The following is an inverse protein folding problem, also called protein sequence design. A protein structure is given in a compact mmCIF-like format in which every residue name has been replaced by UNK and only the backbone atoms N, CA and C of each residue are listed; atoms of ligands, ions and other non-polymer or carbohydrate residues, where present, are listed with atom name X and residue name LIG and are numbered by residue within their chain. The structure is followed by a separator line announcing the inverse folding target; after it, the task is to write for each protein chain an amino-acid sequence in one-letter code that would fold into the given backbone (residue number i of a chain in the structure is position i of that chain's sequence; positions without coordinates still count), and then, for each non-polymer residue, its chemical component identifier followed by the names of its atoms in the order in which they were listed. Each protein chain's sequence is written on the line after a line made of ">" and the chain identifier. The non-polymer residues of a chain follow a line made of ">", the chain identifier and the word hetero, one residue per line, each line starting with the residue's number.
data_IF_470678218934
#
_entry.id   IF_470678218934
#
_cell.length_a   1.000
_cell.length_b   1.000
_cell.length_c   1.000
_cell.angle_alpha   90.00
_cell.angle_beta   90.00
_cell.angle_gamma   90.00
#
_symmetry.space_group_name_H-M   'P 1'
#
loop_
_entity.id
_entity.type
_entity.pdbx_description
1 polymer ?
#
# COMPACT_ATOMS: atom_id res chain seq x y z
N UNK A 1 -14.21 -6.50 7.62
CA UNK A 1 -12.63 -6.10 7.50
C UNK A 1 -12.07 -6.30 6.12
N UNK A 2 -11.11 -5.50 6.07
CA UNK A 2 -10.59 -5.90 4.72
C UNK A 2 -9.01 -5.27 5.19
N UNK A 3 -7.62 -6.29 4.40
CA UNK A 3 -6.66 -5.77 5.16
C UNK A 3 -6.34 -6.23 3.56
N UNK A 4 -4.88 -5.18 3.41
CA UNK A 4 -4.32 -4.84 2.00
C UNK A 4 -2.49 -4.91 2.30
N UNK A 5 -2.16 -5.90 2.14
CA UNK A 5 -0.51 -6.19 2.28
C UNK A 5 -0.10 -5.00 1.68
N UNK A 6 1.11 -4.01 2.35
CA UNK A 6 2.13 -3.59 1.79
C UNK A 6 3.56 -3.93 2.17
N UNK A 7 4.43 -4.05 0.86
CA UNK A 7 5.41 -3.88 1.19
C UNK A 7 6.34 -3.71 -0.23
N UNK A 8 7.82 -3.72 -0.07
CA UNK A 8 8.51 -2.76 -0.79
C UNK A 8 8.84 -1.89 -1.05
N UNK A 9 9.65 -0.86 -1.48
CA UNK A 9 9.62 0.52 -1.37
C UNK A 9 8.70 1.54 -1.43
N UNK A 10 9.21 2.67 -1.53
CA UNK A 10 8.01 3.67 -1.77
C UNK A 10 6.88 3.52 -2.97
N UNK A 11 7.81 3.18 -3.56
CA UNK A 11 6.83 3.03 -5.22
C UNK A 11 5.78 2.41 -5.25
N UNK A 12 5.96 1.23 -4.73
CA UNK A 12 4.89 0.19 -4.20
C UNK A 12 4.11 0.35 -3.70
N UNK A 13 4.46 1.18 -2.46
CA UNK A 13 3.53 1.31 -1.58
C UNK A 13 2.48 2.24 -1.91
N UNK A 14 2.83 3.43 -3.17
CA UNK A 14 1.75 4.19 -3.82
C UNK A 14 0.76 3.49 -4.36
N UNK A 15 1.09 2.42 -5.12
CA UNK A 15 0.27 1.36 -5.51
C UNK A 15 -0.99 1.11 -4.72
N UNK A 16 0.02 -0.19 -3.66
CA UNK A 16 -0.59 -0.61 -2.69
C UNK A 16 -1.92 0.31 -2.00
N UNK A 17 -0.99 1.79 -2.04
CA UNK A 17 -1.89 2.81 -0.88
C UNK A 17 -3.24 2.90 -2.19
N UNK A 18 -2.77 3.43 -3.15
CA UNK A 18 -3.96 3.71 -4.21
C UNK A 18 -5.41 2.84 -3.90
N UNK A 19 -4.52 1.35 -3.91
CA UNK A 19 -5.83 0.28 -3.73
C UNK A 19 -6.13 -0.06 -2.91
N UNK A 20 -5.60 0.25 -1.77
CA UNK A 20 -6.09 0.67 -0.46
C UNK A 20 -7.26 1.05 -0.20
N UNK A 21 -7.22 2.73 -0.79
CA UNK A 21 -8.18 3.55 -0.87
C UNK A 21 -9.60 3.02 -1.42
N UNK A 22 -9.13 2.76 -2.78
CA UNK A 22 -10.34 2.05 -3.72
C UNK A 22 -11.15 1.21 -2.82
N UNK A 23 -10.60 -0.07 -2.59
CA UNK A 23 -11.02 -0.92 -1.56
C UNK A 23 -12.03 -0.16 -0.27
N UNK A 24 -11.53 0.68 0.44
CA UNK A 24 -12.54 1.32 1.44
C UNK A 24 -13.44 2.13 0.64
N UNK A 25 -13.27 2.59 -0.17
CA UNK A 25 -14.64 3.11 -0.77
C UNK A 25 -14.91 2.47 -1.19
N UNK A 26 -14.95 1.59 -2.69
CA UNK A 26 -16.00 1.07 -3.02
C UNK A 26 -16.59 -0.22 -1.84
N UNK A 27 -15.92 -0.88 -0.86
CA UNK A 27 -16.76 -1.49 0.10
C UNK A 27 -17.33 -0.69 1.18
N UNK A 28 -16.96 0.06 1.43
CA UNK A 28 -17.52 0.87 2.85
C UNK A 28 -17.13 0.41 4.49
N UNK A 29 -15.93 -0.48 4.09
CA UNK A 29 -15.87 -0.81 5.52
C UNK A 29 -14.27 -0.30 5.90
N UNK A 30 -13.97 -1.10 7.27
CA UNK A 30 -13.27 -0.42 7.91
C UNK A 30 -11.49 -1.30 7.16
N UNK A 31 -10.77 -0.65 6.61
CA UNK A 31 -9.71 -1.24 5.99
C UNK A 31 -8.35 -0.77 6.69
N UNK A 32 -7.56 -1.87 6.75
CA UNK A 32 -5.87 -2.01 7.35
C UNK A 32 -5.19 -2.04 6.44
N UNK A 33 -3.70 -1.91 6.41
CA UNK A 33 -2.71 -2.00 6.03
C UNK A 33 -1.92 -3.85 6.82
N UNK A 34 -1.55 -4.31 5.99
CA UNK A 34 -0.64 -5.40 6.92
C UNK A 34 0.40 -4.98 6.56
N UNK A 35 1.34 -4.30 7.34
CA UNK A 35 2.81 -3.55 7.57
C UNK A 35 3.70 -4.51 8.15
N UNK A 36 3.06 -5.78 8.09
CA UNK A 36 4.08 -6.86 8.74
C UNK A 36 5.58 -7.00 8.05
N UNK A 37 5.80 -6.55 6.78
CA UNK A 37 6.58 -6.72 6.02
C UNK A 37 7.95 -5.31 6.26
N UNK A 38 7.72 -4.23 7.50
CA UNK A 38 8.52 -3.79 7.83
C UNK A 38 9.15 -4.10 9.16
N UNK A 39 8.79 -4.71 9.47
CA UNK A 39 9.73 -5.38 11.14
C UNK A 39 10.31 -6.84 10.55
N UNK A 40 11.47 -6.33 11.29
CA UNK A 40 12.76 -7.60 11.61
C UNK A 40 14.12 -6.76 11.10
N UNK A 41 14.81 -7.82 11.41
CA UNK A 41 16.18 -7.30 10.89
C UNK A 41 16.41 -7.26 9.43
N UNK A 42 16.12 -7.65 8.70
CA UNK A 42 16.41 -7.77 7.13
C UNK A 42 14.84 -6.74 6.40
N UNK A 43 14.33 -5.56 6.84
CA UNK A 43 13.56 -4.68 6.31
C UNK A 43 14.39 -4.17 4.90
N UNK A 44 13.22 -4.57 3.99
CA UNK A 44 13.43 -4.23 2.36
C UNK A 44 13.24 -2.65 2.09
N UNK A 45 14.37 -2.27 1.04
CA UNK A 45 14.35 -0.81 1.08
C UNK A 45 14.38 -0.12 2.59
N UNK A 46 13.62 1.23 2.82
CA UNK A 46 13.74 2.03 3.77
C UNK A 46 12.84 1.97 4.72
N UNK A 47 11.88 0.74 4.82
CA UNK A 47 10.78 0.40 5.63
C UNK A 47 9.51 0.62 5.08
N UNK A 48 8.29 1.60 6.03
CA UNK A 48 7.75 1.83 5.64
C UNK A 48 7.39 3.48 5.20
N UNK A 49 7.41 3.79 4.10
CA UNK A 49 7.92 4.97 3.62
C UNK A 49 6.49 6.25 3.68
N UNK A 50 5.75 5.81 3.38
CA UNK A 50 4.30 5.93 3.01
C UNK A 50 4.10 7.61 3.66
N UNK A 51 3.92 6.95 5.26
CA UNK A 51 3.61 7.93 5.73
C UNK A 51 4.76 8.71 6.63
N UNK A 52 6.13 8.53 6.01
CA UNK A 52 7.54 9.44 6.05
C UNK A 52 7.12 10.68 5.45
N UNK A 53 6.67 9.92 3.98
CA UNK A 53 6.68 11.18 2.93
C UNK A 53 5.56 12.17 2.73
N UNK A 54 4.62 11.07 2.95
CA UNK A 54 3.16 12.14 2.58
C UNK A 54 2.46 12.23 3.95
N UNK A 55 1.48 13.30 3.56
CA UNK A 55 0.98 13.83 5.28
C UNK A 55 -0.44 13.29 5.05
N UNK A 56 0.13 12.03 5.65
CA UNK A 56 -1.36 10.89 5.30
C UNK A 56 -1.66 9.80 6.71
N UNK A 57 -2.36 9.76 7.09
CA UNK A 57 -2.66 8.44 8.41
C UNK A 57 -2.99 7.06 7.13
N UNK A 58 -2.69 6.49 8.06
CA UNK A 58 -2.75 4.80 7.57
C UNK A 58 -3.70 4.16 8.99
N UNK A 59 -4.75 3.13 8.52
CA UNK A 59 -4.92 2.05 9.93
C UNK A 59 -4.04 1.03 9.12
N UNK A 60 -3.22 1.06 10.44
CA UNK A 60 -2.04 -0.36 10.16
C UNK A 60 -2.94 -1.23 10.50
N UNK A 61 -2.30 -2.37 10.65
CA UNK A 61 -2.90 -3.88 11.29
C UNK A 61 -1.78 -4.34 12.66
N UNK A 62 -0.80 -3.60 12.82
CA UNK A 62 0.03 -3.37 14.26
C UNK A 62 -0.12 -2.23 14.83
N UNK A 63 -1.07 -1.21 14.41
CA UNK A 63 -2.67 -0.78 15.55
C UNK A 63 -3.26 -1.27 16.04
N UNK A 64 -3.76 -2.31 15.42
CA UNK A 64 -4.71 -3.01 15.62
C UNK A 64 -4.67 -3.77 17.17
N UNK A 65 -3.68 -4.64 17.12
CA UNK A 65 -2.89 -5.17 17.69
C UNK A 65 -2.74 -5.06 18.97
N UNK A 66 -2.66 -5.91 19.98
CA UNK A 66 -1.57 -5.13 21.60
C UNK A 66 -0.60 -5.89 21.07
N UNK A 67 0.95 -4.75 21.80
CA UNK A 67 2.06 -5.13 21.28
C UNK A 67 2.64 -6.46 20.90
N UNK A 68 1.91 -7.21 22.48
CA UNK A 68 2.48 -8.58 22.67
C UNK A 68 2.21 -9.50 21.13
N UNK A 69 1.01 -9.67 21.37
CA UNK A 69 -0.06 -10.28 20.11
C UNK A 69 0.95 -10.06 18.31
N UNK A 70 1.22 -8.61 18.74
CA UNK A 70 1.50 -8.29 17.37
C UNK A 70 3.21 -9.00 17.27
N UNK A 71 4.18 -9.15 17.94
CA UNK A 71 5.38 -9.29 18.39
C UNK A 71 5.73 -10.66 17.75
N UNK A 72 4.25 -11.40 18.76
CA UNK A 72 4.07 -13.09 18.44
C UNK A 72 3.71 -13.45 17.05
N UNK A 73 2.98 -12.64 16.52
CA UNK A 73 2.02 -12.93 15.37
C UNK A 73 3.74 -12.75 13.95
N UNK A 74 4.21 -11.47 14.50
CA UNK A 74 5.86 -10.96 13.69
C UNK A 74 6.61 -12.07 13.75
N UNK A 75 6.54 -13.17 14.71
CA UNK A 75 7.69 -14.33 15.14
C UNK A 75 6.95 -15.31 14.27
N UNK A 76 5.61 -15.58 14.37
CA UNK A 76 5.33 -17.04 13.33
C UNK A 76 5.45 -16.59 12.37
N UNK A 77 5.06 -15.26 11.36
CA UNK A 77 5.21 -14.92 9.89
C UNK A 77 7.19 -15.69 9.65
N UNK A 78 7.73 -15.04 10.37
CA UNK A 78 9.18 -15.66 10.23
C UNK A 78 9.37 -16.88 9.98
N UNK A 79 8.99 -18.02 10.61
CA UNK A 79 8.38 -18.92 11.02
C UNK A 79 7.49 -19.79 9.91
N UNK A 80 7.40 -19.13 8.57
CA UNK A 80 6.37 -18.93 7.40
C UNK A 80 4.75 -19.37 7.83
N UNK A 81 4.34 -18.86 8.88
CA UNK A 81 2.83 -18.73 8.92
C UNK A 81 2.33 -17.31 8.72
N UNK A 82 1.72 -17.11 7.37
CA UNK A 82 1.30 -16.22 6.80
C UNK A 82 0.31 -15.38 7.73
N UNK A 83 0.18 -14.09 8.01
CA UNK A 83 -0.51 -13.32 8.95
C UNK A 83 -1.87 -13.62 8.58
N UNK A 84 -2.72 -14.05 7.07
CA UNK A 84 -4.05 -14.43 6.70
C UNK A 84 -4.10 -15.75 7.75
N UNK A 85 -3.23 -16.91 7.35
CA UNK A 85 -3.22 -17.80 8.20
C UNK A 85 -3.21 -17.71 9.63
N UNK A 86 -2.80 -17.02 10.49
CA UNK A 86 -2.79 -16.86 11.50
C UNK A 86 -3.70 -16.17 12.33
N UNK A 87 -4.45 -15.44 11.51
CA UNK A 87 -5.65 -15.11 11.49
C UNK A 87 -7.05 -16.40 11.59
N UNK A 88 -6.77 -16.68 10.48
CA UNK A 88 -7.25 -18.08 10.18
C UNK A 88 -7.53 -19.49 11.48
N UNK A 89 -6.66 -19.48 11.83
CA UNK A 89 -6.21 -20.03 13.03
C UNK A 89 -6.71 -19.82 14.20
N UNK A 90 -6.78 -18.09 14.39
CA UNK A 90 -7.30 -17.87 15.87
C UNK A 90 -8.98 -17.79 15.76
N UNK A 91 -9.73 -18.34 14.97
CA UNK A 91 -10.88 -18.42 14.18
C UNK A 91 -11.93 -17.17 13.76
N UNK A 92 -10.84 -16.56 13.01
CA UNK A 92 -11.02 -15.17 12.21
C UNK A 92 -11.71 -16.24 10.68
N UNK A 93 -12.62 -15.46 10.04
CA UNK A 93 -13.45 -16.39 9.15
C UNK A 93 -12.82 -15.37 8.05
N UNK A 94 -11.93 -15.29 7.52
CA UNK A 94 -11.06 -14.56 6.40
C UNK A 94 -10.51 -15.14 5.57
N UNK A 95 -11.18 -14.45 4.21
CA UNK A 95 -10.85 -15.10 2.51
C UNK A 95 -9.65 -14.30 2.10
N UNK A 96 -8.80 -15.12 1.18
CA UNK A 96 -7.96 -14.39 0.63
C UNK A 96 -8.02 -13.87 -0.76
N UNK A 97 -7.62 -12.86 -1.49
CA UNK A 97 -7.89 -12.47 -3.08
C UNK A 97 -6.22 -11.94 -3.15
N UNK A 98 -5.44 -12.77 -3.78
CA UNK A 98 -3.56 -13.00 -4.30
C UNK A 98 -3.91 -12.61 -5.73
N UNK A 99 -3.01 -11.63 -5.72
CA UNK A 99 -2.71 -11.27 -7.46
C UNK A 99 -1.41 -12.32 -7.73
N UNK A 100 -0.58 -13.17 -6.83
CA UNK A 100 0.20 -14.02 -7.49
C UNK A 100 -0.41 -15.53 -6.63
N UNK A 101 0.46 -16.75 -6.94
CA UNK A 101 0.15 -17.89 -6.38
C UNK A 101 0.90 -17.86 -5.14
N UNK A 102 1.97 -17.27 -4.70
CA UNK A 102 2.99 -17.39 -3.49
C UNK A 102 2.57 -17.53 -2.49
N UNK A 103 0.92 -17.28 -2.40
CA UNK A 103 0.44 -16.87 -0.84
C UNK A 103 0.18 -18.20 -0.27
N UNK A 104 0.79 -18.54 1.25
CA UNK A 104 0.77 -19.56 2.04
C UNK A 104 -0.05 -19.43 2.94
N UNK A 105 -1.52 -20.06 2.63
CA UNK A 105 -2.65 -20.08 2.74
C UNK A 105 -3.65 -21.22 2.87
N UNK A 106 -4.01 -21.96 3.96
CA UNK A 106 -4.85 -23.00 3.73
C UNK A 106 -6.56 -22.55 3.92
N UNK A 107 -7.02 -21.60 4.08
CA UNK A 107 -8.29 -21.28 3.93
C UNK A 107 -8.80 -21.00 2.41
N UNK A 108 -9.94 -19.89 2.23
CA UNK A 108 -10.64 -20.02 1.31
C UNK A 108 -9.79 -18.61 0.15
N UNK A 109 -9.08 -19.21 -0.97
CA UNK A 109 -8.85 -17.94 -1.81
C UNK A 109 -10.08 -17.86 -2.66
N UNK A 110 -10.01 -16.22 -3.16
CA UNK A 110 -11.19 -16.32 -3.94
C UNK A 110 -10.49 -15.65 -5.22
N UNK A 111 -10.79 -16.21 -6.63
CA UNK A 111 -9.97 -16.09 -7.44
C UNK A 111 -10.64 -14.37 -8.52
N UNK A 112 -9.90 -13.96 -8.60
CA UNK A 112 -10.54 -12.33 -9.03
C UNK A 112 -10.48 -12.97 -10.70
N UNK A 113 -11.91 -12.92 -11.25
CA UNK A 113 -12.50 -12.56 -12.84
C UNK A 113 -12.86 -11.21 -13.24
N UNK A 114 -12.90 -10.86 -12.53
CA UNK A 114 -13.98 -8.89 -12.58
C UNK A 114 -13.65 -8.50 -11.22
N UNK A 115 -13.55 -7.04 -11.46
CA UNK A 115 -13.51 -5.99 -9.96
C UNK A 115 -14.54 -6.59 -9.16
N UNK A 116 -15.69 -6.92 -9.61
CA UNK A 116 -16.71 -7.07 -8.62
C UNK A 116 -16.14 -7.96 -7.69
N UNK A 117 -15.08 -9.04 -8.21
CA UNK A 117 -14.86 -10.00 -7.09
C UNK A 117 -13.87 -9.32 -6.19
N UNK A 118 -12.68 -7.99 -6.62
CA UNK A 118 -12.25 -7.12 -5.50
C UNK A 118 -13.13 -6.95 -4.68
N UNK A 119 -14.40 -6.95 -4.59
CA UNK A 119 -15.09 -6.21 -3.73
C UNK A 119 -16.29 -7.41 -3.12
N UNK A 120 -15.83 -8.38 -3.07
CA UNK A 120 -17.00 -9.40 -3.00
C UNK A 120 -18.00 -9.43 -1.35
N UNK A 121 -18.61 -9.88 -1.30
CA UNK A 121 -19.57 -9.70 -0.05
C UNK A 121 -18.84 -10.41 1.62
N UNK A 122 -17.87 -11.02 1.31
CA UNK A 122 -16.83 -11.82 2.42
C UNK A 122 -16.89 -10.86 3.49
N UNK A 123 -17.11 -10.62 4.72
CA UNK A 123 -17.19 -10.09 5.72
C UNK A 123 -15.44 -9.56 5.75
N UNK A 124 -14.48 -10.54 5.80
CA UNK A 124 -12.70 -10.22 6.06
C UNK A 124 -12.21 -10.93 4.61
N UNK A 125 -11.29 -9.84 4.34
CA UNK A 125 -10.86 -9.97 3.02
C UNK A 125 -9.32 -9.90 3.13
N UNK A 126 -8.83 -10.57 2.58
CA UNK A 126 -6.69 -10.09 3.01
C UNK A 126 -6.23 -10.40 1.35
N UNK A 127 -5.85 -9.10 1.05
CA UNK A 127 -5.28 -8.73 -0.42
C UNK A 127 -3.59 -8.69 -0.57
N UNK A 128 -3.66 -10.08 -1.31
CA UNK A 128 -1.53 -10.53 -1.41
C UNK A 128 -1.46 -10.06 -2.52
N UNK A 129 -1.09 -9.01 -2.57
CA UNK A 129 -0.02 -8.39 -3.81
C UNK A 129 0.51 -6.98 -4.16
N UNK A 130 1.15 -6.28 -4.86
CA UNK A 130 1.34 -5.52 -5.56
C UNK A 130 0.25 -4.49 -6.01
N UNK A 131 -0.80 -4.92 -6.70
CA UNK A 131 -1.65 -3.83 -7.17
C UNK A 131 -1.31 -2.92 -8.24
N UNK A 132 -0.32 -2.75 -9.23
CA UNK A 132 0.82 -2.47 -9.98
C UNK A 132 -0.46 -2.20 -11.31
N UNK A 133 -1.35 -1.34 -10.88
CA UNK A 133 -2.39 -0.98 -12.33
C UNK A 133 -2.81 0.67 -11.77
N UNK A 134 -2.73 1.11 -13.37
CA UNK A 134 -2.96 2.33 -13.31
C UNK A 134 -4.89 2.97 -12.73
N UNK A 135 -5.21 1.81 -13.00
CA UNK A 135 -6.43 2.07 -12.66
C UNK A 135 -6.93 2.40 -11.58
N UNK A 136 -6.55 2.07 -10.12
CA UNK A 136 -6.83 2.63 -8.93
C UNK A 136 -6.55 4.26 -8.49
N UNK A 137 -5.32 4.46 -9.33
CA UNK A 137 -5.32 5.87 -9.24
C UNK A 137 -6.36 6.66 -10.11
N UNK A 138 -6.40 6.77 -11.13
CA UNK A 138 -7.41 7.05 -11.72
C UNK A 138 -8.83 7.33 -11.19
N UNK A 139 -9.31 6.17 -11.08
CA UNK A 139 -10.87 5.82 -9.68
C UNK A 139 -10.63 6.79 -8.66
N UNK A 140 -9.78 6.99 -8.23
CA UNK A 140 -9.46 8.00 -6.87
C UNK A 140 -8.60 9.40 -7.08
N UNK A 141 -8.43 9.33 -8.50
CA UNK A 141 -7.36 10.36 -8.95
C UNK A 141 -7.53 11.76 -7.53
N UNK A 142 -8.90 12.07 -7.70
CA UNK A 142 -8.87 13.35 -7.00
C UNK A 142 -8.80 13.44 -5.50
N UNK A 143 -8.97 12.23 -4.60
CA UNK A 143 -8.71 11.74 -3.54
C UNK A 143 -7.13 12.01 -3.24
N UNK A 144 -6.47 11.12 -4.46
CA UNK A 144 -5.14 10.46 -3.96
C UNK A 144 -4.25 11.86 -4.20
N UNK A 145 -4.81 12.69 -5.21
CA UNK A 145 -4.12 14.23 -5.46
C UNK A 145 -4.25 15.15 -4.01
N UNK A 146 -5.06 14.82 -3.30
CA UNK A 146 -5.71 15.55 -2.07
C UNK A 146 -4.72 14.86 -0.71
N UNK A 147 -4.96 13.68 -1.03
CA UNK A 147 -3.89 13.09 -0.11
C UNK A 147 -2.65 13.24 -0.05
N UNK A 148 -1.88 12.61 -1.03
CA UNK A 148 -0.75 12.35 -1.41
C UNK A 148 0.28 13.44 -1.41
N UNK A 149 0.05 14.48 -0.62
CA UNK A 149 0.65 15.51 0.14
C UNK A 149 1.76 15.72 0.16
N UNK A 150 3.52 16.11 -0.11
CA UNK A 150 4.38 15.83 0.71
C UNK A 150 4.55 16.37 1.87
N UNK A 151 5.17 15.92 3.19
CA UNK A 151 5.26 17.00 4.47
C UNK A 151 6.42 18.15 3.46
N UNK A 152 6.01 18.98 4.86
CA UNK A 152 6.59 20.56 4.57
C UNK A 152 8.36 20.57 4.70
N UNK A 153 8.60 19.57 5.36
CA UNK A 153 9.99 19.47 5.76
C UNK A 153 11.06 18.99 3.87
N UNK A 154 10.12 17.70 3.52
CA UNK A 154 10.75 16.74 2.03
C UNK A 154 10.03 18.29 1.09
N UNK A 155 9.10 18.93 1.09
CA UNK A 155 8.77 19.90 -0.05
C UNK A 155 9.99 20.82 -0.01
N UNK A 156 10.19 21.64 0.77
CA UNK A 156 10.96 22.59 1.11
C UNK A 156 12.83 22.04 0.48
N UNK A 157 12.90 20.57 1.24
CA UNK A 157 14.53 20.28 0.37
C UNK A 157 14.21 20.00 -0.72
N UNK A 158 13.16 19.61 -1.27
CA UNK A 158 13.15 19.59 -2.57
C UNK A 158 13.27 20.54 -3.79
N UNK A 159 12.45 21.81 -3.44
CA UNK A 159 12.36 23.19 -3.63
C UNK A 159 13.29 23.67 -4.57
N UNK A 160 14.51 23.54 -4.11
CA UNK A 160 15.90 23.58 -4.95
C UNK A 160 16.13 23.19 -6.12
N UNK A 161 16.13 21.88 -6.46
CA UNK A 161 16.29 20.84 -7.23
C UNK A 161 14.55 21.17 -8.14
N UNK A 162 13.72 21.29 -8.00
CA UNK A 162 12.68 22.04 -8.64
C UNK A 162 13.11 23.18 -9.66
N UNK A 163 13.60 24.04 -8.71
CA UNK A 163 13.98 25.47 -9.75
C UNK A 163 14.68 24.99 -10.40
N UNK A 164 15.91 24.29 -9.83
CA UNK A 164 16.79 24.12 -11.22
C UNK A 164 16.78 23.65 -12.18
N UNK A 165 15.54 22.55 -12.12
CA UNK A 165 15.36 21.50 -13.17
C UNK A 165 13.94 22.41 -13.85
N UNK A 166 13.21 23.56 -13.54
CA UNK A 166 12.50 24.18 -14.00
C UNK A 166 13.00 25.42 -15.25
N UNK A 167 14.57 25.83 -14.61
CA UNK A 167 15.68 26.41 -15.13
C UNK A 167 16.02 26.31 -16.61
N UNK A 168 16.65 24.75 -16.33
CA UNK A 168 16.86 24.36 -17.51
C UNK A 168 15.96 24.16 -18.61
N UNK A 169 14.52 23.46 -18.25
CA UNK A 169 13.57 23.19 -19.61
C UNK A 169 13.20 24.78 -20.22
N UNK A 170 12.96 25.54 -19.62
CA UNK A 170 13.13 27.04 -20.11
C UNK A 170 14.42 27.87 -20.97
N UNK A 171 15.81 27.11 -20.52
CA UNK A 171 16.57 27.23 -21.71
C UNK A 171 16.68 26.49 -22.53
N UNK A 172 16.36 25.08 -22.55
CA UNK A 172 16.36 24.38 -24.02
C UNK A 172 14.98 24.58 -24.57
N UNK A 173 13.83 25.00 -23.95
CA UNK A 173 12.89 25.57 -24.72
C UNK A 173 13.22 26.88 -25.77
N UNK A 174 13.91 28.25 -24.91
CA UNK A 174 14.53 29.04 -25.88
C UNK A 174 15.75 28.99 -26.68
N UNK A 175 16.31 28.07 -26.54
CA UNK A 175 17.51 27.84 -27.67
C UNK A 175 16.66 26.90 -28.61
N UNK A 176 15.67 26.03 -28.47
CA UNK A 176 14.68 25.85 -29.20
C UNK A 176 14.51 26.32 -30.51
N UNK A 177 13.95 27.33 -29.80
CA UNK A 177 12.96 28.69 -30.65
C UNK A 177 14.08 29.11 -31.33
N UNK A 178 15.45 29.68 -30.73
CA UNK A 178 16.49 30.27 -31.31
C UNK A 178 16.76 30.01 -32.70
N UNK A 179 16.94 28.59 -32.87
CA UNK A 179 17.38 28.12 -33.99
C UNK A 179 16.40 27.95 -35.39
N UNK A 180 14.93 28.10 -34.76
CA UNK A 180 14.07 28.74 -36.12
C UNK A 180 14.00 29.26 -36.62
#
# INVERSE_FOLDING_TARGET
>A
MKIVLMNGGLGNQLFQYAFYRYIQIATNDICYIDDSAFFGKNVEHNGFEIEKVFNIKCNLLSDFFDTDVWLEMLKRKQEGISIPQQLLNVGIDIAVIAETEDVLFNGRIIEVKSNDDLTSKHDNIYYHGYWIMEKWFEENRELLIKELKFKEIIDNQNKMYLEYIEKKIRWQCIFEEAIL
#
